data_IF_196586520587
#
_entry.id   IF_196586520587
#
_cell.length_a   1.000
_cell.length_b   1.000
_cell.length_c   1.000
_cell.angle_alpha   90.00
_cell.angle_beta   90.00
_cell.angle_gamma   90.00
#
_symmetry.space_group_name_H-M   'P 1'
#
loop_
_entity.id
_entity.type
_entity.pdbx_description
1 polymer ?
#
# COMPACT_ATOMS: atom_id res chain seq x y z
N UNK A 1 -12.87 3.95 4.65
CA UNK A 1 -13.22 4.25 5.95
C UNK A 1 -12.86 4.11 7.62
N UNK A 2 -12.40 3.01 7.61
CA UNK A 2 -11.49 2.37 8.53
C UNK A 2 -10.04 3.08 8.87
N UNK A 3 -9.73 2.90 7.38
CA UNK A 3 -8.63 2.63 7.12
C UNK A 3 -7.67 3.91 6.13
N UNK A 4 -7.80 4.98 6.91
CA UNK A 4 -7.80 6.45 6.05
C UNK A 4 -8.83 6.54 4.75
N UNK A 5 -9.48 7.68 4.47
CA UNK A 5 -9.92 8.18 3.24
C UNK A 5 -9.20 8.94 2.73
N UNK A 6 -8.75 8.15 1.80
CA UNK A 6 -7.71 8.99 0.43
C UNK A 6 -8.43 9.97 -0.78
N UNK A 7 -9.74 9.67 -0.54
CA UNK A 7 -9.80 9.96 -2.04
C UNK A 7 -9.78 11.71 -2.14
N UNK A 8 -9.64 12.31 -0.74
CA UNK A 8 -9.34 13.68 -1.01
C UNK A 8 -7.83 14.23 -1.75
N UNK A 9 -7.19 13.10 -1.17
CA UNK A 9 -5.78 13.34 -2.04
C UNK A 9 -5.69 12.99 -3.48
N UNK A 10 -6.86 11.87 -3.70
CA UNK A 10 -7.25 12.29 -5.33
C UNK A 10 -7.48 13.68 -5.98
N UNK A 11 -8.63 13.90 -5.31
CA UNK A 11 -9.33 15.27 -5.76
C UNK A 11 -8.14 16.48 -5.67
N UNK A 12 -7.35 16.87 -4.58
CA UNK A 12 -6.72 17.56 -4.28
C UNK A 12 -5.39 17.52 -5.37
N UNK A 13 -4.65 16.59 -5.95
CA UNK A 13 -3.90 16.08 -7.11
C UNK A 13 -4.44 16.62 -8.26
N UNK A 14 -5.83 17.15 -8.60
CA UNK A 14 -6.94 17.95 -9.49
C UNK A 14 -7.49 16.36 -10.07
N UNK A 15 -7.83 15.85 -9.73
CA UNK A 15 -8.48 14.79 -10.60
C UNK A 15 -9.68 14.87 -10.72
N UNK A 16 -10.52 15.06 -11.77
CA UNK A 16 -12.05 15.28 -11.76
C UNK A 16 -13.07 14.46 -11.92
N UNK A 17 -12.62 13.59 -12.40
CA UNK A 17 -13.14 12.06 -13.57
C UNK A 17 -13.04 11.20 -12.85
N UNK A 18 -13.70 10.98 -11.37
CA UNK A 18 -13.51 9.75 -10.51
C UNK A 18 -14.56 9.09 -9.86
N UNK A 19 -14.44 7.79 -10.63
CA UNK A 19 -15.80 6.35 -10.24
C UNK A 19 -15.34 5.91 -8.82
N UNK A 20 -16.11 5.94 -8.53
CA UNK A 20 -16.32 5.74 -7.19
C UNK A 20 -16.62 4.29 -7.04
N UNK A 21 -16.00 2.55 -6.74
CA UNK A 21 -16.69 1.64 -6.92
C UNK A 21 -16.64 0.40 -5.13
N UNK A 22 -17.51 1.15 -4.53
CA UNK A 22 -17.69 0.22 -2.83
C UNK A 22 -18.11 -0.88 -3.45
N UNK A 23 -16.82 -1.40 -2.73
CA UNK A 23 -16.82 -2.79 -3.07
C UNK A 23 -16.01 -3.85 -2.09
N UNK A 24 -15.60 -3.23 -1.53
CA UNK A 24 -14.54 -3.90 0.12
C UNK A 24 -15.60 -3.92 1.42
N UNK A 25 -16.00 -5.47 1.85
CA UNK A 25 -16.02 -5.55 2.83
C UNK A 25 -15.27 -4.88 4.22
N UNK A 26 -15.44 -5.13 5.58
CA UNK A 26 -14.91 -4.48 6.33
C UNK A 26 -14.16 -5.64 6.55
N UNK A 27 -14.59 -6.78 7.09
CA UNK A 27 -14.12 -8.11 6.86
C UNK A 27 -12.31 -8.59 6.54
N UNK A 28 -11.35 -8.38 7.50
CA UNK A 28 -10.45 -8.49 6.90
C UNK A 28 -9.55 -10.25 6.96
N UNK A 29 -10.71 -11.10 7.42
CA UNK A 29 -10.24 -12.60 7.55
C UNK A 29 -10.09 -12.82 6.06
N UNK A 30 -9.32 -14.06 5.52
CA UNK A 30 -8.96 -14.96 4.18
C UNK A 30 -10.50 -14.83 3.93
N UNK A 31 -11.61 -15.60 4.53
CA UNK A 31 -13.03 -15.18 3.71
C UNK A 31 -13.37 -14.19 3.65
N UNK A 32 -13.44 -12.86 4.03
CA UNK A 32 -13.70 -11.43 3.76
C UNK A 32 -13.00 -10.36 3.08
N UNK A 33 -11.48 -10.71 2.74
CA UNK A 33 -10.94 -11.05 1.63
C UNK A 33 -11.43 -11.65 0.56
N UNK A 34 -11.69 -13.05 0.48
CA UNK A 34 -12.32 -13.47 -0.39
C UNK A 34 -13.58 -13.30 -1.24
N UNK A 35 -14.69 -12.65 -0.24
CA UNK A 35 -15.65 -11.92 -1.01
C UNK A 35 -15.44 -11.03 -1.13
N UNK A 36 -14.88 -9.76 -0.67
CA UNK A 36 -14.22 -8.37 -1.22
C UNK A 36 -13.91 -8.87 -2.60
N UNK A 37 -12.76 -9.58 -3.01
CA UNK A 37 -12.69 -10.12 -4.34
C UNK A 37 -13.66 -10.29 -5.49
N UNK A 38 -14.59 -11.13 -4.52
CA UNK A 38 -15.25 -11.62 -6.19
C UNK A 38 -16.57 -10.69 -6.03
N UNK A 39 -16.92 -9.51 -4.94
CA UNK A 39 -17.67 -8.59 -4.77
C UNK A 39 -17.20 -7.81 -5.95
N UNK A 40 -15.60 -6.70 -5.84
CA UNK A 40 -14.84 -6.12 -6.99
C UNK A 40 -15.40 -6.71 -8.26
N UNK A 41 -15.04 -8.07 -7.81
CA UNK A 41 -15.02 -8.73 -9.93
C UNK A 41 -16.53 -8.26 -10.79
N UNK A 42 -17.63 -8.44 -9.39
CA UNK A 42 -18.95 -8.15 -9.99
C UNK A 42 -19.48 -6.92 -10.45
N UNK A 43 -19.12 -5.95 -9.54
CA UNK A 43 -19.31 -4.34 -9.70
C UNK A 43 -18.15 -3.67 -11.26
N UNK A 44 -17.34 -4.49 -11.00
CA UNK A 44 -16.41 -3.95 -12.23
C UNK A 44 -16.62 -4.39 -13.67
N UNK A 45 -16.93 -5.77 -13.94
CA UNK A 45 -18.42 -6.31 -14.85
C UNK A 45 -19.11 -5.47 -15.33
N UNK A 46 -20.04 -4.74 -14.27
CA UNK A 46 -21.15 -3.97 -14.49
C UNK A 46 -20.24 -2.15 -15.10
N UNK A 47 -19.08 -1.76 -14.40
CA UNK A 47 -18.03 -1.18 -14.54
C UNK A 47 -17.66 -1.14 -16.37
N UNK A 48 -17.02 -1.92 -16.39
CA UNK A 48 -16.62 -2.67 -18.12
C UNK A 48 -17.66 -2.45 -18.86
N UNK A 49 -18.84 -2.94 -18.83
CA UNK A 49 -19.74 -3.19 -19.45
C UNK A 49 -20.54 -1.71 -20.01
N UNK A 50 -20.60 -0.48 -19.19
CA UNK A 50 -20.72 0.61 -19.17
C UNK A 50 -19.71 1.83 -19.71
N UNK A 51 -18.42 1.26 -19.87
CA UNK A 51 -16.93 2.36 -19.59
C UNK A 51 -16.15 1.63 -20.90
N UNK A 52 -15.75 2.69 -21.35
CA UNK A 52 -14.66 1.97 -23.13
C UNK A 52 -13.47 2.66 -22.32
N UNK A 53 -12.05 2.12 -22.62
CA UNK A 53 -10.49 3.13 -22.44
C UNK A 53 -9.59 2.52 -23.64
N UNK A 54 -9.23 3.75 -24.04
CA UNK A 54 -7.84 3.27 -25.32
C UNK A 54 -7.14 2.29 -24.26
N UNK A 55 -6.48 2.79 -23.49
CA UNK A 55 -5.94 1.93 -22.12
C UNK A 55 -5.95 2.22 -21.16
N UNK A 56 -5.93 1.17 -19.85
CA UNK A 56 -6.38 1.14 -18.58
C UNK A 56 -4.75 1.34 -17.84
N UNK A 57 -4.42 2.04 -16.99
CA UNK A 57 -3.21 1.73 -16.31
C UNK A 57 -3.38 1.24 -14.63
N UNK A 58 -2.89 -0.10 -14.76
CA UNK A 58 -3.12 -0.54 -13.17
C UNK A 58 -1.86 -0.69 -12.82
N UNK A 59 -1.87 -0.22 -11.12
CA UNK A 59 -0.64 0.23 -10.42
C UNK A 59 -0.74 -0.70 -9.10
N UNK A 60 0.80 -1.59 -9.42
CA UNK A 60 1.02 -2.45 -7.80
C UNK A 60 0.06 -3.80 -8.12
N UNK A 61 0.10 -4.10 -7.03
CA UNK A 61 -0.63 -5.60 -6.56
C UNK A 61 -1.58 -6.32 -6.05
N UNK A 62 -1.97 -5.14 -5.29
CA UNK A 62 -3.30 -5.54 -4.24
C UNK A 62 -4.68 -6.28 -5.01
N UNK A 63 -5.63 -7.00 -4.38
CA UNK A 63 -5.85 -7.62 -4.74
C UNK A 63 -7.91 -7.26 -5.56
N UNK A 64 -7.60 -5.68 -5.01
CA UNK A 64 -9.00 -5.16 -5.32
C UNK A 64 -7.98 -4.87 -7.31
N UNK A 65 -7.08 -4.51 -7.47
CA UNK A 65 -6.69 -4.10 -8.66
C UNK A 65 -6.78 -5.25 -9.52
N UNK A 66 -6.58 -6.44 -8.82
CA UNK A 66 -6.14 -7.68 -9.29
C UNK A 66 -7.53 -8.32 -10.02
N UNK A 67 -8.75 -7.74 -8.91
CA UNK A 67 -10.23 -8.22 -9.11
C UNK A 67 -10.97 -7.38 -10.25
N UNK A 68 -10.66 -6.14 -10.50
CA UNK A 68 -10.48 -5.53 -11.15
C UNK A 68 -10.25 -5.28 -12.66
N UNK A 69 -9.15 -6.16 -12.98
CA UNK A 69 -8.36 -6.71 -14.29
C UNK A 69 -8.93 -7.65 -14.48
N UNK A 70 -9.19 -8.80 -13.21
CA UNK A 70 -9.77 -9.73 -14.22
C UNK A 70 -11.03 -9.67 -14.63
N UNK A 71 -11.97 -8.74 -14.26
CA UNK A 71 -13.28 -8.74 -14.59
C UNK A 71 -13.25 -8.41 -15.74
N UNK A 72 -12.24 -7.16 -16.38
CA UNK A 72 -11.81 -6.57 -17.75
C UNK A 72 -11.78 -7.32 -18.77
N UNK A 73 -11.15 -8.82 -18.42
CA UNK A 73 -10.51 -9.80 -19.82
C UNK A 73 -11.80 -9.69 -20.73
N UNK A 74 -13.26 -10.18 -20.22
CA UNK A 74 -13.81 -10.92 -21.24
C UNK A 74 -14.07 -9.91 -22.23
N UNK A 75 -14.07 -8.23 -22.32
CA UNK A 75 -14.15 -7.20 -22.23
C UNK A 75 -12.81 -6.44 -23.29
N UNK A 76 -11.99 -7.28 -23.96
CA UNK A 76 -10.71 -6.93 -24.07
C UNK A 76 -10.19 -5.57 -23.68
N UNK A 77 -9.97 -4.99 -22.57
CA UNK A 77 -9.47 -3.68 -22.12
C UNK A 77 -8.17 -3.94 -22.53
N UNK A 78 -7.56 -3.31 -23.00
CA UNK A 78 -6.18 -2.97 -22.76
C UNK A 78 -5.63 -2.26 -21.41
N UNK A 79 -4.68 -3.06 -21.23
CA UNK A 79 -3.84 -2.78 -19.44
C UNK A 79 -2.44 -2.40 -19.94
N UNK A 80 -1.98 -1.36 -18.87
CA UNK A 80 -0.61 -1.20 -18.67
C UNK A 80 -0.84 -1.58 -17.12
N UNK A 81 0.32 -2.26 -16.86
CA UNK A 81 1.14 -3.22 -15.32
C UNK A 81 2.42 -1.65 -14.97
N UNK A 82 1.92 -0.76 -13.80
CA UNK A 82 2.84 -0.46 -13.20
C UNK A 82 3.67 -1.19 -12.11
N UNK A 83 5.07 -1.43 -11.82
CA UNK A 83 5.03 -1.77 -10.75
C UNK A 83 5.21 -3.88 -10.76
N UNK A 84 5.01 -4.40 -12.12
CA UNK A 84 4.92 -5.55 -12.46
C UNK A 84 6.39 -5.79 -12.26
N UNK A 85 6.28 -7.36 -11.52
CA UNK A 85 7.46 -8.59 -11.66
C UNK A 85 8.10 -8.10 -10.42
N UNK A 86 8.04 -7.39 -9.51
CA UNK A 86 8.53 -6.83 -7.81
C UNK A 86 8.04 -8.31 -7.21
N UNK A 87 8.79 -8.72 -6.27
CA UNK A 87 8.56 -9.85 -5.10
C UNK A 87 8.26 -8.86 -3.82
N UNK A 88 7.16 -9.52 -2.85
CA UNK A 88 7.67 -9.56 -1.54
C UNK A 88 7.21 -10.47 -0.83
N UNK A 89 8.29 -10.58 -0.02
CA UNK A 89 9.01 -11.94 0.79
C UNK A 89 7.66 -11.46 1.76
N UNK A 90 6.94 -13.10 2.07
CA UNK A 90 5.91 -13.25 2.95
C UNK A 90 4.66 -12.55 2.59
N UNK A 91 3.97 -12.21 1.34
CA UNK A 91 3.13 -11.73 0.96
C UNK A 91 2.23 -12.59 0.03
N UNK A 92 1.02 -12.17 -0.23
CA UNK A 92 -0.17 -13.49 -0.79
C UNK A 92 -0.53 -12.44 -1.97
N UNK A 93 0.74 -11.07 -2.31
CA UNK A 93 0.25 -9.65 -3.28
C UNK A 93 1.00 -10.33 -4.60
N UNK A 94 1.97 -10.96 -4.32
CA UNK A 94 2.72 -11.43 -5.61
C UNK A 94 1.78 -12.63 -6.67
N UNK A 95 1.02 -12.99 -5.99
CA UNK A 95 0.11 -13.77 -7.02
C UNK A 95 -0.97 -12.54 -7.75
N UNK A 96 -1.39 -11.61 -6.81
CA UNK A 96 -2.44 -11.12 -7.57
C UNK A 96 -1.28 -9.70 -8.14
N UNK A 97 -0.51 -9.31 -7.95
CA UNK A 97 0.93 -9.05 -8.92
C UNK A 97 0.77 -9.57 -10.03
N UNK A 98 1.06 -10.91 -10.84
CA UNK A 98 1.54 -11.63 -11.35
C UNK A 98 0.33 -11.89 -12.30
N UNK A 99 -1.11 -11.85 -11.87
CA UNK A 99 -2.43 -11.93 -12.62
C UNK A 99 -2.31 -10.87 -12.88
N UNK A 100 -1.92 -9.53 -12.62
CA UNK A 100 -2.29 -8.31 -13.12
C UNK A 100 -1.19 -8.16 -14.11
N UNK A 101 0.37 -8.50 -14.32
CA UNK A 101 1.24 -8.68 -15.37
C UNK A 101 1.14 -9.51 -16.58
N UNK A 102 -0.04 -10.82 -16.28
CA UNK A 102 -0.20 -12.00 -17.29
C UNK A 102 -1.72 -11.38 -17.87
N UNK A 103 -2.20 -10.30 -17.76
CA UNK A 103 -3.43 -10.19 -17.83
C UNK A 103 -3.02 -8.41 -18.69
N UNK A 104 -1.74 -7.85 -18.64
CA UNK A 104 -1.09 -6.33 -19.38
C UNK A 104 -0.58 -6.59 -20.79
N UNK A 105 -0.84 -5.59 -21.52
CA UNK A 105 0.05 -5.95 -22.71
C UNK A 105 1.36 -4.99 -22.84
N UNK A 106 1.12 -3.75 -22.00
CA UNK A 106 2.88 -2.94 -21.26
C UNK A 106 2.80 -2.97 -20.05
N UNK A 107 4.11 -2.78 -19.68
CA UNK A 107 4.60 -2.81 -18.88
C UNK A 107 5.63 -2.21 -18.17
N UNK A 108 5.60 -1.19 -16.97
CA UNK A 108 6.23 -0.02 -16.54
C UNK A 108 6.89 -0.58 -15.26
N UNK A 109 8.49 -1.17 -15.02
CA UNK A 109 9.16 -1.95 -13.93
C UNK A 109 10.18 -0.63 -13.43
N UNK A 110 10.06 -1.57 -12.09
CA UNK A 110 11.26 -0.28 -11.43
C UNK A 110 12.57 -0.58 -11.82
N UNK A 111 12.95 -1.83 -12.08
CA UNK A 111 14.41 -2.44 -12.08
C UNK A 111 14.39 -3.34 -12.99
N UNK A 112 15.50 -2.87 -13.39
CA UNK A 112 16.02 -4.32 -15.03
C UNK A 112 15.46 -5.83 -14.12
N UNK A 113 16.08 -5.50 -12.80
CA UNK A 113 15.46 -7.61 -12.10
C UNK A 113 14.00 -8.03 -12.65
N UNK A 114 13.40 -6.71 -12.22
CA UNK A 114 11.92 -6.78 -12.62
C UNK A 114 11.55 -7.10 -13.95
N UNK A 115 12.27 -6.31 -14.78
CA UNK A 115 12.09 -5.99 -16.50
C UNK A 115 11.97 -7.66 -16.69
N UNK A 116 13.38 -8.33 -16.14
CA UNK A 116 13.69 -10.01 -16.43
C UNK A 116 12.93 -11.01 -15.80
N UNK A 117 11.92 -10.50 -14.81
CA UNK A 117 11.24 -11.35 -13.96
C UNK A 117 9.66 -11.29 -14.79
N UNK A 118 9.09 -9.67 -15.61
CA UNK A 118 7.91 -9.65 -16.30
C UNK A 118 8.34 -11.06 -17.60
N UNK A 119 9.84 -10.32 -18.18
CA UNK A 119 9.69 -11.16 -19.60
C UNK A 119 9.81 -13.26 -19.42
N UNK A 120 10.24 -13.65 -18.09
CA UNK A 120 9.92 -15.18 -17.56
C UNK A 120 8.61 -15.16 -17.50
N UNK A 121 7.39 -13.74 -16.92
CA UNK A 121 5.84 -14.52 -16.66
C UNK A 121 5.58 -14.50 -17.61
N UNK A 122 5.50 -13.24 -18.87
CA UNK A 122 5.13 -13.00 -20.25
C UNK A 122 5.54 -13.57 -21.41
N UNK A 123 7.00 -14.13 -21.34
CA UNK A 123 7.31 -14.95 -22.81
C UNK A 123 8.03 -14.20 -23.90
N UNK A 124 8.15 -12.72 -23.31
CA UNK A 124 8.48 -11.36 -24.64
C UNK A 124 8.85 -10.17 -23.92
N UNK A 125 9.87 -9.66 -24.45
CA UNK A 125 10.35 -8.62 -23.94
C UNK A 125 9.71 -7.89 -24.45
N UNK A 126 8.91 -7.60 -25.35
CA UNK A 126 8.31 -6.21 -25.62
C UNK A 126 7.19 -5.86 -25.00
N UNK A 127 7.26 -4.91 -25.40
CA UNK A 127 6.55 -3.49 -24.65
C UNK A 127 6.84 -3.58 -22.75
N UNK A 128 7.83 -3.82 -22.40
CA UNK A 128 8.55 -3.93 -21.00
C UNK A 128 9.66 -2.96 -20.77
N UNK A 129 9.29 -1.72 -20.51
CA UNK A 129 9.82 -0.24 -20.01
C UNK A 129 10.44 -0.31 -18.40
N UNK A 130 12.05 -0.50 -18.32
CA UNK A 130 12.06 0.07 -16.95
C UNK A 130 12.52 1.64 -17.05
N UNK A 131 11.58 2.28 -16.21
CA UNK A 131 11.36 3.53 -15.79
C UNK A 131 11.71 3.91 -14.65
N UNK A 132 12.19 3.20 -13.93
CA UNK A 132 12.18 3.52 -12.25
C UNK A 132 10.86 3.76 -11.16
N UNK A 133 11.02 3.33 -10.38
CA UNK A 133 10.04 3.63 -9.55
C UNK A 133 9.43 5.01 -9.89
N UNK A 134 8.30 4.84 -9.31
CA UNK A 134 7.14 5.99 -9.38
C UNK A 134 7.09 7.09 -8.42
N UNK A 135 7.55 6.39 -6.86
CA UNK A 135 7.69 7.12 -5.71
C UNK A 135 8.90 8.02 -6.07
N UNK A 136 10.06 7.56 -6.53
CA UNK A 136 10.82 8.50 -6.40
C UNK A 136 11.71 9.55 -7.30
N UNK A 137 10.47 10.03 -8.34
CA UNK A 137 10.50 11.20 -9.08
C UNK A 137 10.25 12.12 -8.78
N UNK A 138 9.35 12.47 -7.49
CA UNK A 138 9.51 13.52 -6.86
C UNK A 138 10.47 14.09 -6.22
N UNK A 139 11.88 12.78 -5.81
CA UNK A 139 13.04 13.57 -4.58
C UNK A 139 13.28 14.47 -5.44
N UNK A 140 13.84 14.91 -6.91
CA UNK A 140 14.66 15.77 -6.98
C UNK A 140 14.28 16.94 -7.20
N UNK A 141 13.23 16.83 -6.54
CA UNK A 141 11.97 18.85 -6.60
C UNK A 141 11.67 18.15 -4.83
N UNK A 142 11.98 17.66 -4.32
CA UNK A 142 11.44 17.84 -2.91
C UNK A 142 11.90 18.83 -2.27
N UNK A 143 10.99 20.13 -1.44
CA UNK A 143 11.67 20.97 -0.50
C UNK A 143 10.97 20.44 0.70
N UNK A 144 11.91 20.38 1.47
CA UNK A 144 11.72 20.02 2.95
C UNK A 144 11.01 21.14 3.69
N UNK A 145 10.13 20.67 4.47
CA UNK A 145 9.18 21.26 5.68
C UNK A 145 9.95 21.30 6.37
N UNK A 146 9.53 22.79 7.20
CA UNK A 146 10.29 23.03 8.44
C UNK A 146 9.86 22.16 9.59
N UNK A 147 10.92 21.52 10.15
CA UNK A 147 11.35 20.63 11.37
C UNK A 147 9.83 20.53 12.20
N UNK A 148 10.22 21.87 12.64
CA UNK A 148 9.24 22.58 14.15
C UNK A 148 7.65 22.08 13.74
N UNK A 149 7.37 22.56 12.21
CA UNK A 149 6.28 22.58 11.83
C UNK A 149 5.47 21.09 11.77
N UNK A 150 6.51 20.24 11.37
CA UNK A 150 6.38 18.66 10.70
C UNK A 150 5.90 18.28 12.27
N UNK A 151 6.63 18.31 13.21
CA UNK A 151 6.48 17.66 14.15
C UNK A 151 5.00 17.97 14.94
N UNK A 152 4.71 19.68 14.41
CA UNK A 152 3.91 19.78 15.43
C UNK A 152 2.40 19.64 14.83
N UNK A 153 2.20 19.52 13.15
CA UNK A 153 1.03 18.64 12.97
C UNK A 153 0.91 17.18 13.01
N UNK A 154 1.64 16.39 13.52
CA UNK A 154 1.88 15.43 13.76
C UNK A 154 1.60 14.98 15.04
N UNK A 155 1.64 16.11 16.25
CA UNK A 155 1.63 15.64 17.62
C UNK A 155 3.09 15.13 18.09
N UNK A 156 4.52 15.36 17.48
CA UNK A 156 5.35 14.64 17.43
C UNK A 156 6.19 15.02 18.33
N UNK A 157 7.01 15.35 19.64
CA UNK A 157 8.35 15.71 20.46
C UNK A 157 9.00 16.15 19.92
N UNK A 158 9.31 17.46 20.24
CA UNK A 158 10.75 17.55 19.46
C UNK A 158 11.97 16.81 20.47
N UNK A 159 12.22 15.19 20.72
CA UNK A 159 12.99 14.66 21.21
C UNK A 159 13.57 13.01 19.87
N UNK A 160 14.17 12.73 20.67
CA UNK A 160 14.76 11.38 19.77
C UNK A 160 13.65 10.41 19.93
N UNK A 161 13.12 10.55 18.62
CA UNK A 161 12.23 8.93 18.19
C UNK A 161 12.73 8.14 17.18
N UNK A 162 11.61 7.17 16.85
CA UNK A 162 11.58 6.07 15.75
C UNK A 162 10.47 5.76 15.51
N UNK A 163 10.55 5.77 13.88
CA UNK A 163 10.19 5.86 13.18
C UNK A 163 9.81 4.46 12.82
N UNK A 164 8.60 4.03 12.92
CA UNK A 164 7.83 2.04 12.85
C UNK A 164 6.85 2.18 11.91
N UNK A 165 7.22 1.16 10.32
CA UNK A 165 5.55 0.69 9.89
C UNK A 165 6.37 -0.65 9.86
N UNK A 166 5.33 -1.20 10.38
CA UNK A 166 4.56 -2.68 10.42
C UNK A 166 3.04 -3.59 9.98
N UNK A 167 3.32 -4.25 9.03
CA UNK A 167 2.26 -4.82 8.03
C UNK A 167 2.53 -6.57 8.44
N UNK A 168 0.74 -6.76 8.52
CA UNK A 168 1.00 -8.55 8.66
C UNK A 168 2.15 -9.11 7.95
N UNK A 169 2.59 -10.42 8.27
CA UNK A 169 2.76 -11.26 7.05
C UNK A 169 1.06 -12.16 6.53
N UNK A 170 0.95 -12.43 4.81
CA UNK A 170 -0.25 -12.92 4.56
C UNK A 170 -0.13 -14.46 4.25
N UNK A 171 0.97 -14.88 3.87
CA UNK A 171 1.43 -16.12 3.69
C UNK A 171 1.20 -17.04 4.91
N UNK A 172 1.99 -16.81 5.90
CA UNK A 172 1.89 -17.56 6.92
C UNK A 172 0.85 -17.16 8.21
N UNK A 173 0.14 -16.73 7.70
CA UNK A 173 -1.13 -16.02 8.80
C UNK A 173 -1.28 -16.48 10.24
N UNK A 174 -1.19 -17.75 10.27
CA UNK A 174 -1.32 -17.88 11.94
C UNK A 174 -0.16 -17.72 13.03
N UNK A 175 1.09 -17.12 12.34
CA UNK A 175 2.13 -16.33 13.10
C UNK A 175 2.22 -14.84 13.51
N UNK A 176 0.95 -14.41 12.93
CA UNK A 176 0.79 -12.51 13.04
C UNK A 176 0.42 -12.78 14.36
N UNK A 177 -0.12 -13.75 15.33
CA UNK A 177 -0.79 -13.32 16.28
C UNK A 177 0.77 -13.29 17.88
N UNK A 178 1.67 -13.69 17.23
CA UNK A 178 3.10 -14.11 18.00
C UNK A 178 4.15 -13.14 17.78
N UNK A 179 4.15 -12.47 16.32
CA UNK A 179 5.09 -11.43 15.73
C UNK A 179 4.45 -9.88 16.30
N UNK A 180 3.18 -10.04 16.41
CA UNK A 180 2.43 -8.93 16.57
C UNK A 180 2.73 -8.87 18.32
N UNK A 181 2.72 -9.70 19.07
CA UNK A 181 2.96 -9.79 20.22
C UNK A 181 4.59 -9.40 20.97
N UNK A 182 5.61 -10.29 19.65
CA UNK A 182 6.87 -9.42 20.14
C UNK A 182 7.31 -8.24 19.25
N UNK A 183 6.64 -8.00 18.29
CA UNK A 183 6.40 -6.49 18.35
C UNK A 183 6.62 -5.49 19.32
N UNK A 184 5.45 -5.50 20.07
CA UNK A 184 4.51 -5.02 21.27
C UNK A 184 5.43 -5.18 22.36
N UNK A 185 5.87 -6.18 22.41
CA UNK A 185 7.16 -5.96 23.31
C UNK A 185 8.32 -4.98 23.40
N UNK A 186 9.21 -5.27 22.34
CA UNK A 186 10.22 -4.69 21.70
C UNK A 186 9.32 -3.26 21.42
N UNK A 187 8.62 -3.04 21.21
CA UNK A 187 8.53 -1.74 21.44
C UNK A 187 7.89 -0.49 22.49
N UNK A 188 7.51 -1.82 23.31
CA UNK A 188 7.02 -1.32 24.77
C UNK A 188 9.02 -1.31 25.70
N UNK A 189 9.71 -1.54 25.66
CA UNK A 189 10.78 -1.80 26.01
C UNK A 189 11.90 -0.82 25.54
N UNK A 190 11.75 -0.34 24.05
CA UNK A 190 11.72 1.31 23.65
C UNK A 190 11.24 2.80 23.61
N UNK A 191 10.27 2.15 24.65
CA UNK A 191 9.39 3.46 25.46
C UNK A 191 10.20 4.15 26.47
N UNK A 192 11.26 3.40 26.98
CA UNK A 192 12.01 3.28 28.01
C UNK A 192 13.10 4.63 27.36
N UNK A 193 13.36 4.84 26.13
CA UNK A 193 14.81 5.80 25.74
C UNK A 193 13.80 6.72 25.01
N UNK A 194 13.19 6.12 24.12
CA UNK A 194 13.11 6.89 22.55
C UNK A 194 11.35 7.34 22.73
N UNK A 195 10.71 7.85 21.98
CA UNK A 195 9.51 8.35 21.66
C UNK A 195 9.28 7.18 20.39
N UNK A 196 7.92 6.96 19.97
CA UNK A 196 7.75 6.27 18.95
C UNK A 196 6.27 6.34 17.71
N UNK A 197 6.89 6.56 16.73
CA UNK A 197 6.04 7.27 15.82
C UNK A 197 5.71 5.78 14.83
N UNK A 198 3.94 5.26 15.29
CA UNK A 198 3.84 4.41 14.28
C UNK A 198 3.09 4.78 13.43
N UNK A 199 3.12 3.99 12.08
CA UNK A 199 2.50 4.53 10.82
C UNK A 199 1.83 2.91 11.18
N UNK A 200 -0.20 3.24 10.96
CA UNK A 200 -0.81 2.18 11.32
C UNK A 200 -0.82 1.27 10.17
N UNK A 201 -0.89 0.01 9.94
CA UNK A 201 -1.16 -1.15 9.27
C UNK A 201 -2.90 -0.41 8.13
N UNK A 202 -2.31 -1.45 7.30
CA UNK A 202 -2.99 -1.01 5.77
C UNK A 202 -4.36 -1.99 6.27
N UNK A 203 -5.29 -2.30 5.68
CA UNK A 203 -7.16 -3.65 5.43
C UNK A 203 -6.48 -4.43 4.85
N UNK A 204 -5.07 -4.64 4.84
CA UNK A 204 -4.35 -6.23 4.72
C UNK A 204 -5.07 -7.35 6.07
N UNK A 205 -4.66 -8.84 5.20
CA UNK A 205 -5.14 -9.91 6.10
C UNK A 205 -4.85 -9.73 7.63
N UNK A 206 -5.68 -9.90 8.62
CA UNK A 206 -5.15 -9.46 9.77
C UNK A 206 -4.61 -8.51 10.47
N UNK A 207 -4.87 -7.45 9.90
CA UNK A 207 -4.50 -5.80 9.90
C UNK A 207 -5.15 -5.28 11.14
N UNK A 208 -5.83 -5.71 11.50
CA UNK A 208 -6.50 -5.43 12.32
C UNK A 208 -6.64 -5.67 14.09
N UNK A 209 -5.68 -7.21 13.52
CA UNK A 209 -4.98 -7.60 15.08
C UNK A 209 -3.52 -6.42 15.16
N UNK A 210 -2.91 -6.03 14.84
CA UNK A 210 -2.07 -5.36 14.89
C UNK A 210 -2.11 -4.01 15.30
N UNK A 211 -3.51 -3.13 14.87
CA UNK A 211 -4.41 -2.18 14.88
C UNK A 211 -4.63 -2.25 16.46
N UNK A 212 -5.12 -3.09 16.67
CA UNK A 212 -5.62 -3.50 18.27
C UNK A 212 -4.62 -3.68 19.20
N UNK A 213 -3.52 -4.40 19.14
CA UNK A 213 -2.31 -4.17 19.71
C UNK A 213 -0.96 -3.07 19.88
N UNK A 214 -1.32 -2.44 19.37
CA UNK A 214 -0.58 -0.88 18.83
C UNK A 214 -1.57 0.02 19.74
N UNK A 215 -2.93 0.20 19.79
CA UNK A 215 -3.79 1.09 20.49
C UNK A 215 -3.19 0.78 21.52
N UNK A 216 -3.62 -0.72 21.76
CA UNK A 216 -3.44 -0.83 23.53
C UNK A 216 -1.91 -0.83 24.38
N UNK A 217 -1.08 -1.04 23.32
CA UNK A 217 0.68 0.28 23.23
C UNK A 217 0.59 0.93 23.76
N UNK A 218 -0.36 1.79 22.67
CA UNK A 218 -0.37 3.46 22.70
C UNK A 218 -1.21 3.81 24.59
N UNK A 219 -1.85 3.04 24.59
CA UNK A 219 -2.68 3.27 26.02
C UNK A 219 -2.16 3.00 27.11
N UNK A 220 -1.16 2.15 26.95
CA UNK A 220 0.03 1.78 28.37
C UNK A 220 0.92 2.84 28.74
N UNK A 221 1.40 3.80 27.26
CA UNK A 221 2.68 4.41 27.04
C UNK A 221 2.10 5.55 26.50
N UNK A 222 1.54 6.47 27.55
CA UNK A 222 0.75 7.43 26.82
C UNK A 222 1.75 8.60 26.88
N UNK A 223 1.78 9.25 25.87
CA UNK A 223 2.86 10.63 25.50
C UNK A 223 4.28 10.30 25.12
N UNK A 224 4.36 8.82 24.91
CA UNK A 224 6.05 8.34 24.44
C UNK A 224 5.45 7.45 22.57
N UNK A 225 4.05 7.39 22.92
CA UNK A 225 4.00 6.84 21.18
C UNK A 225 2.84 7.75 20.26
N UNK A 226 3.34 7.99 19.30
CA UNK A 226 2.07 8.72 17.82
C UNK A 226 2.13 7.88 17.34
N UNK A 227 0.35 7.62 16.98
CA UNK A 227 0.35 6.95 15.50
C UNK A 227 -0.34 7.71 15.21
N UNK A 228 0.11 6.74 13.41
CA UNK A 228 -0.26 8.26 12.31
C UNK A 228 -0.81 7.30 11.36
N UNK A 229 -1.69 7.38 11.05
CA UNK A 229 -2.94 6.91 9.81
C UNK A 229 -2.18 7.28 8.53
N UNK A 230 -1.60 8.19 7.59
CA UNK A 230 -1.18 8.78 6.87
C UNK A 230 -0.45 9.79 6.94
N UNK A 231 1.20 9.99 6.53
CA UNK A 231 1.63 11.13 6.33
C UNK A 231 1.18 12.29 5.43
N UNK A 232 0.81 11.52 4.36
CA UNK A 232 0.75 12.36 3.12
C UNK A 232 1.86 12.35 2.38
N UNK A 233 2.01 12.37 1.15
CA UNK A 233 3.19 12.02 0.51
C UNK A 233 4.24 12.80 0.32
N UNK A 234 4.58 14.43 0.91
CA UNK A 234 5.59 15.56 0.98
C UNK A 234 6.04 15.12 2.59
N UNK A 235 4.69 15.26 3.77
CA UNK A 235 5.53 14.55 4.97
C UNK A 235 6.26 13.20 4.74
N UNK A 236 6.14 12.42 4.27
CA UNK A 236 6.79 10.82 3.98
C UNK A 236 8.09 11.10 3.46
N UNK A 237 8.45 11.67 2.56
CA UNK A 237 9.43 12.12 2.09
C UNK A 237 10.23 12.95 3.09
N UNK A 238 9.99 13.58 4.21
CA UNK A 238 10.79 14.55 5.22
C UNK A 238 11.04 13.29 5.65
N UNK A 239 10.30 12.58 6.52
CA UNK A 239 10.71 11.21 7.37
C UNK A 239 12.25 10.82 6.83
N UNK A 240 11.86 10.45 5.70
CA UNK A 240 13.16 9.57 4.72
C UNK A 240 13.99 10.49 4.85
N UNK A 241 14.35 11.89 4.54
CA UNK A 241 15.23 12.87 4.77
C UNK A 241 15.36 13.10 6.04
N UNK A 242 15.04 13.15 6.92
CA UNK A 242 15.80 13.25 8.56
C UNK A 242 16.62 12.00 8.79
N UNK A 243 16.27 10.71 8.23
CA UNK A 243 16.31 9.74 8.52
C UNK A 243 18.46 9.57 7.80
N UNK A 244 18.35 9.87 6.90
CA UNK A 244 19.34 10.12 6.02
C UNK A 244 20.80 11.24 6.07
N UNK A 245 19.92 12.13 7.19
CA UNK A 245 21.30 12.82 7.33
C UNK A 245 21.81 12.63 9.20
#
# INVERSE_FOLDING_TARGET
KNHGYTLSAIEEDGFEKIHQIDALGTDDSQKGISISYANTILKFADFWQNNSFDLVCCLGDRFEMSAAVQASIPFGVKLAHIHGGETTLGAIDNVYRHQITLASQLHFVSTLDYKKKVEELTGTLENIYDVGALSLDNIPNFQPIEKMSFLEAFQIKNEDYVLVTFHPETVAVDSNITYAKQMIAALAELTKMLNIVITMPNADTLGSVYRKQIYQLKKTHPGKIVLVENFGKVNYFYLYYQILI
#
